data_IF_222563548235
#
_entry.id   IF_222563548235
#
_cell.length_a   1.000
_cell.length_b   1.000
_cell.length_c   1.000
_cell.angle_alpha   90.00
_cell.angle_beta   90.00
_cell.angle_gamma   90.00
#
_symmetry.space_group_name_H-M   'P 1'
#
loop_
_entity.id
_entity.type
_entity.pdbx_description
1 polymer ?
#
# COMPACT_ATOMS: atom_id res chain seq x y z
N UNK A 1 16.53 -11.92 -28.12
CA UNK A 1 15.46 -12.67 -27.96
C UNK A 1 13.97 -12.25 -27.50
N UNK A 2 12.84 -12.97 -28.64
CA UNK A 2 11.23 -13.39 -28.33
C UNK A 2 11.60 -14.42 -27.26
N UNK A 3 10.31 -14.63 -26.21
CA UNK A 3 10.04 -16.36 -25.74
C UNK A 3 9.21 -16.14 -26.63
N UNK A 4 8.71 -17.43 -27.00
CA UNK A 4 7.53 -18.30 -27.71
C UNK A 4 6.06 -18.26 -27.23
N UNK A 5 6.41 -18.46 -25.32
CA UNK A 5 5.54 -18.45 -24.17
C UNK A 5 6.41 -18.09 -22.81
N UNK A 6 5.32 -17.17 -22.22
CA UNK A 6 5.72 -17.27 -20.97
C UNK A 6 5.02 -17.00 -20.04
N UNK A 7 4.68 -17.92 -19.01
CA UNK A 7 3.56 -17.90 -18.06
C UNK A 7 3.96 -17.81 -16.44
N UNK A 8 2.91 -17.53 -16.01
CA UNK A 8 3.05 -17.50 -14.52
C UNK A 8 1.43 -17.93 -13.25
N UNK A 9 2.07 -18.52 -12.72
CA UNK A 9 0.88 -18.85 -11.85
C UNK A 9 0.53 -18.84 -10.60
N UNK A 10 -1.15 -17.97 -10.60
CA UNK A 10 -1.51 -17.83 -9.34
C UNK A 10 -2.45 -18.56 -8.28
N UNK A 11 -1.86 -18.86 -7.39
CA UNK A 11 -2.62 -19.89 -6.75
C UNK A 11 -3.79 -18.59 -5.80
N UNK A 12 -5.58 -18.87 -5.74
CA UNK A 12 -6.49 -18.19 -5.41
C UNK A 12 -7.11 -19.31 -3.98
N UNK A 13 -6.93 -17.99 -3.28
CA UNK A 13 -7.45 -19.10 -1.49
C UNK A 13 -8.93 -19.46 -1.65
N UNK A 14 -9.39 -20.26 -0.97
CA UNK A 14 -10.79 -20.67 -1.19
C UNK A 14 -11.51 -19.71 -0.83
N UNK A 15 -11.53 -18.83 -0.01
CA UNK A 15 -12.48 -17.56 0.65
C UNK A 15 -11.87 -16.28 -0.38
N UNK A 16 -11.70 -16.25 -1.00
CA UNK A 16 -11.60 -15.28 -2.52
C UNK A 16 -11.89 -15.74 -3.55
N UNK A 17 -13.10 -14.69 -4.21
CA UNK A 17 -13.23 -14.82 -6.07
C UNK A 17 -12.87 -13.65 -6.53
N UNK A 18 -12.00 -13.88 -7.78
CA UNK A 18 -11.02 -13.17 -8.57
C UNK A 18 -12.06 -13.16 -9.91
N UNK A 19 -12.65 -12.22 -10.35
CA UNK A 19 -13.31 -11.79 -11.46
C UNK A 19 -12.23 -10.93 -12.57
N UNK A 20 -12.08 -11.20 -13.83
CA UNK A 20 -11.01 -10.65 -14.73
C UNK A 20 -12.02 -10.56 -16.17
N UNK A 21 -12.51 -9.29 -16.37
CA UNK A 21 -12.85 -9.00 -17.40
C UNK A 21 -12.28 -7.88 -18.11
N UNK A 22 -11.79 -8.08 -19.41
CA UNK A 22 -10.88 -7.02 -20.03
C UNK A 22 -9.76 -6.51 -19.30
N UNK A 23 -9.29 -7.15 -18.57
CA UNK A 23 -7.94 -6.99 -17.94
C UNK A 23 -8.19 -6.02 -16.53
N UNK A 24 -9.61 -5.53 -16.19
CA UNK A 24 -10.34 -5.52 -15.28
C UNK A 24 -10.48 -6.67 -14.17
N UNK A 25 -9.56 -6.21 -13.45
CA UNK A 25 -9.35 -7.16 -12.02
C UNK A 25 -10.00 -6.86 -11.12
N UNK A 26 -11.20 -7.77 -10.55
CA UNK A 26 -11.79 -7.39 -9.22
C UNK A 26 -11.77 -8.76 -8.22
N UNK A 27 -11.63 -8.45 -7.27
CA UNK A 27 -10.79 -9.61 -5.92
C UNK A 27 -12.27 -9.15 -4.87
N UNK A 28 -12.82 -10.12 -4.39
CA UNK A 28 -13.73 -10.07 -3.35
C UNK A 28 -12.87 -10.99 -2.41
N UNK A 29 -13.00 -10.73 -1.05
CA UNK A 29 -13.23 -11.31 0.22
C UNK A 29 -13.80 -11.14 1.25
N UNK A 30 -13.27 -11.32 2.26
CA UNK A 30 -13.72 -11.16 3.81
C UNK A 30 -13.62 -9.95 4.31
N UNK A 31 -13.07 -9.05 3.88
CA UNK A 31 -12.45 -7.53 4.66
C UNK A 31 -13.02 -6.67 3.39
N UNK A 32 -13.52 -7.13 2.08
CA UNK A 32 -14.26 -6.01 1.25
C UNK A 32 -13.89 -6.91 -0.36
N UNK A 33 -13.80 -5.83 -1.30
CA UNK A 33 -13.63 -5.93 -2.68
C UNK A 33 -12.59 -4.64 -2.85
N UNK A 34 -11.68 -5.40 -3.97
CA UNK A 34 -10.63 -4.18 -4.57
C UNK A 34 -10.72 -4.38 -6.13
N UNK A 35 -10.66 -3.35 -6.44
CA UNK A 35 -10.67 -3.43 -7.70
C UNK A 35 -9.27 -2.91 -8.52
N UNK A 36 -9.07 -2.88 -9.63
CA UNK A 36 -7.56 -2.55 -10.27
C UNK A 36 -7.44 -2.55 -12.03
N UNK A 37 -7.26 -1.61 -12.98
CA UNK A 37 -7.26 -1.88 -14.28
C UNK A 37 -5.80 -1.53 -14.79
N UNK A 38 -5.74 -2.95 -15.28
CA UNK A 38 -4.21 -3.51 -15.95
C UNK A 38 -4.28 -3.41 -17.54
N UNK A 39 -5.28 -2.58 -18.28
CA UNK A 39 -5.53 -1.90 -19.83
C UNK A 39 -4.04 -2.00 -20.29
N UNK A 40 -3.21 -0.92 -19.41
CA UNK A 40 -2.45 -1.12 -19.83
C UNK A 40 -1.10 -1.70 -20.18
N UNK A 41 -1.29 -3.13 -19.37
CA UNK A 41 -0.66 -4.48 -20.12
C UNK A 41 -1.12 -5.65 -21.06
N UNK A 42 -0.59 -5.70 -21.95
CA UNK A 42 -0.77 -6.87 -22.95
C UNK A 42 -0.76 -7.98 -21.85
N UNK A 43 -1.27 -8.82 -21.84
CA UNK A 43 -1.34 -10.08 -20.66
C UNK A 43 -2.91 -10.62 -21.30
N UNK A 44 -2.79 -12.27 -21.29
CA UNK A 44 -3.93 -12.89 -21.60
C UNK A 44 -4.01 -13.50 -19.86
N UNK A 45 -5.32 -14.02 -19.66
CA UNK A 45 -5.67 -14.84 -18.39
C UNK A 45 -6.44 -15.74 -18.67
N UNK A 46 -5.55 -17.16 -17.89
CA UNK A 46 -6.69 -18.38 -18.17
C UNK A 46 -6.79 -18.83 -17.16
N UNK A 47 -7.99 -19.21 -16.39
CA UNK A 47 -8.25 -19.88 -15.24
C UNK A 47 -8.39 -21.04 -15.91
N UNK A 48 -6.92 -21.77 -14.63
CA UNK A 48 -6.91 -23.00 -15.26
C UNK A 48 -6.98 -23.56 -13.42
N UNK A 49 -8.35 -24.68 -14.14
CA UNK A 49 -8.95 -25.54 -12.61
C UNK A 49 -9.58 -24.55 -11.62
N UNK A 50 -9.89 -25.11 -10.56
CA UNK A 50 -10.86 -24.13 -10.12
C UNK A 50 -10.34 -23.41 -8.82
N UNK A 51 -8.84 -23.28 -8.64
CA UNK A 51 -8.31 -22.37 -7.92
C UNK A 51 -6.76 -21.81 -8.14
N UNK A 52 -6.84 -21.50 -9.39
CA UNK A 52 -5.42 -21.13 -10.18
C UNK A 52 -5.80 -20.10 -11.26
N UNK A 53 -4.81 -19.40 -11.65
CA UNK A 53 -5.27 -18.13 -12.29
C UNK A 53 -3.74 -18.27 -13.27
N UNK A 54 -3.73 -18.43 -14.39
CA UNK A 54 -2.27 -18.46 -15.46
C UNK A 54 -2.49 -17.19 -16.06
N UNK A 55 -1.33 -16.43 -15.84
CA UNK A 55 -0.70 -15.09 -16.61
C UNK A 55 0.13 -15.65 -17.66
N UNK A 56 -0.10 -15.13 -19.36
CA UNK A 56 0.50 -14.96 -19.86
C UNK A 56 0.54 -14.16 -21.21
N UNK A 57 1.99 -14.40 -21.72
CA UNK A 57 2.58 -13.82 -22.70
C UNK A 57 2.95 -14.61 -23.53
N UNK A 58 2.32 -14.13 -24.83
CA UNK A 58 3.30 -14.90 -26.07
C UNK A 58 4.04 -13.77 -26.69
N UNK A 59 5.04 -14.51 -27.59
CA UNK A 59 6.17 -13.88 -28.12
C UNK A 59 6.65 -12.47 -27.55
N UNK A 60 6.89 -12.47 -26.35
CA UNK A 60 7.02 -10.90 -25.32
C UNK A 60 8.27 -11.21 -25.78
N UNK A 61 9.03 -9.70 -25.04
CA UNK A 61 10.24 -9.11 -25.52
C UNK A 61 10.43 -9.15 -23.71
N UNK A 62 12.03 -9.17 -23.64
CA UNK A 62 12.33 -8.87 -22.44
C UNK A 62 11.71 -8.16 -21.24
N UNK A 63 11.73 -6.78 -21.31
CA UNK A 63 10.54 -6.13 -20.36
C UNK A 63 8.89 -6.69 -20.95
N UNK A 64 8.48 -6.88 -21.49
CA UNK A 64 7.40 -7.78 -21.87
C UNK A 64 6.88 -9.08 -20.86
N UNK A 65 8.17 -10.08 -20.86
CA UNK A 65 7.96 -10.81 -19.81
C UNK A 65 8.13 -10.19 -18.19
N UNK A 66 8.76 -9.46 -18.37
CA UNK A 66 8.99 -8.95 -16.55
C UNK A 66 7.90 -8.62 -16.14
N UNK A 67 6.94 -7.41 -16.55
CA UNK A 67 5.97 -7.49 -16.98
C UNK A 67 5.04 -8.35 -16.30
N UNK A 68 4.93 -9.36 -16.28
CA UNK A 68 4.43 -10.72 -16.07
C UNK A 68 4.30 -10.88 -14.25
N UNK A 69 5.54 -11.26 -14.12
CA UNK A 69 5.65 -11.18 -12.45
C UNK A 69 5.09 -9.90 -12.11
N UNK A 70 5.38 -9.06 -12.08
CA UNK A 70 4.92 -7.62 -11.60
C UNK A 70 3.19 -8.02 -11.61
N UNK A 71 2.61 -8.17 -12.62
CA UNK A 71 0.87 -8.59 -12.83
C UNK A 71 0.38 -9.29 -11.62
N UNK A 72 1.15 -10.55 -11.64
CA UNK A 72 1.28 -11.60 -11.04
C UNK A 72 1.63 -11.00 -9.11
N UNK A 73 2.44 -10.22 -8.77
CA UNK A 73 2.05 -9.55 -7.46
C UNK A 73 1.32 -8.86 -6.99
N UNK A 74 1.32 -7.65 -7.91
CA UNK A 74 -0.40 -6.46 -7.95
C UNK A 74 -1.63 -7.89 -7.58
N UNK A 75 -1.80 -8.86 -8.10
CA UNK A 75 -3.19 -9.58 -7.95
C UNK A 75 -2.79 -10.24 -6.65
N UNK A 76 -1.66 -10.65 -6.49
CA UNK A 76 -1.32 -11.70 -5.18
C UNK A 76 -1.48 -10.50 -4.08
N UNK A 77 -0.93 -9.49 -4.08
CA UNK A 77 -1.12 -8.37 -2.68
C UNK A 77 -2.87 -8.02 -2.83
N UNK A 78 -3.59 -7.98 -3.72
CA UNK A 78 -4.82 -7.16 -3.56
C UNK A 78 -5.46 -8.85 -2.79
N UNK A 79 -5.37 -9.79 -3.55
CA UNK A 79 -5.92 -11.09 -2.28
C UNK A 79 -5.45 -11.16 -0.71
N UNK A 80 -4.26 -10.70 -1.00
CA UNK A 80 -3.54 -10.63 0.51
C UNK A 80 -4.33 -9.13 1.13
N UNK A 81 -4.53 -8.36 0.92
CA UNK A 81 -5.50 -7.18 1.52
C UNK A 81 -6.99 -7.87 1.52
N UNK A 82 -7.37 -8.14 0.79
CA UNK A 82 -8.96 -8.81 1.16
C UNK A 82 -9.60 -9.86 1.74
N UNK A 83 -7.81 -10.13 2.48
CA UNK A 83 -8.01 -11.52 3.42
C UNK A 83 -7.51 -11.11 4.79
N UNK A 84 -6.11 -10.88 4.13
CA UNK A 84 -5.17 -10.45 5.93
C UNK A 84 -5.37 -8.89 5.63
N UNK A 85 -5.33 -7.98 5.05
CA UNK A 85 -5.06 -6.53 5.38
C UNK A 85 -3.97 -6.10 5.48
N UNK A 86 -3.53 -4.59 5.30
CA UNK A 86 -2.21 -4.34 5.65
C UNK A 86 -1.84 -3.32 6.54
N UNK A 87 -0.89 -3.25 7.33
CA UNK A 87 -0.97 -2.16 8.72
C UNK A 87 0.98 -2.41 8.25
N UNK A 88 0.68 -0.28 8.44
CA UNK A 88 1.68 -0.01 8.51
C UNK A 88 2.08 0.91 9.84
N UNK A 89 3.33 0.51 10.51
CA UNK A 89 3.49 1.46 11.82
C UNK A 89 4.38 2.21 11.39
N UNK A 90 4.09 3.76 11.98
CA UNK A 90 5.16 4.87 11.88
C UNK A 90 5.49 5.53 13.03
N UNK A 91 6.73 6.01 13.16
CA UNK A 91 7.31 6.41 14.49
C UNK A 91 7.52 8.02 14.42
N UNK A 92 7.01 8.44 14.90
CA UNK A 92 7.51 10.23 15.45
C UNK A 92 9.15 10.16 16.00
N UNK A 93 10.12 10.98 15.47
CA UNK A 93 11.39 11.19 15.75
C UNK A 93 11.79 12.39 15.85
N UNK A 94 11.80 12.74 17.09
CA UNK A 94 12.40 14.14 17.18
C UNK A 94 13.53 14.10 18.54
N UNK A 95 14.31 15.45 18.46
CA UNK A 95 15.20 15.92 19.47
C UNK A 95 14.60 16.70 20.50
N UNK A 96 14.23 17.65 20.34
CA UNK A 96 14.44 18.65 21.08
C UNK A 96 12.81 19.10 20.98
N UNK A 97 11.77 19.48 19.73
CA UNK A 97 10.34 20.12 19.53
C UNK A 97 9.57 18.83 19.13
N UNK A 98 8.65 18.23 20.59
CA UNK A 98 7.57 17.22 20.46
C UNK A 98 6.81 17.64 19.00
N UNK A 99 6.34 16.49 18.17
CA UNK A 99 5.89 16.50 17.23
C UNK A 99 4.35 16.23 17.43
N UNK A 100 3.54 17.34 17.53
CA UNK A 100 2.06 16.29 17.92
C UNK A 100 1.43 16.32 16.29
N UNK A 101 0.58 15.37 16.56
CA UNK A 101 -0.01 14.33 15.17
C UNK A 101 -1.35 14.63 15.80
N UNK A 102 -2.79 14.91 15.08
CA UNK A 102 -3.97 14.87 15.20
C UNK A 102 -4.49 14.30 13.91
N UNK A 103 -5.93 13.30 14.06
CA UNK A 103 -6.54 13.04 13.05
C UNK A 103 -7.78 14.45 12.99
N UNK A 104 -7.96 14.53 11.53
CA UNK A 104 -9.42 15.50 11.15
C UNK A 104 -9.76 14.80 10.38
N UNK A 105 -10.93 15.36 10.28
CA UNK A 105 -12.43 14.57 9.20
C UNK A 105 -12.79 16.30 8.86
N UNK A 106 -12.48 16.47 7.43
CA UNK A 106 -13.14 17.18 6.42
C UNK A 106 -13.50 16.90 5.64
N UNK A 107 -14.84 17.11 5.08
CA UNK A 107 -15.37 17.12 3.57
C UNK A 107 -15.67 15.68 3.27
N UNK A 108 -15.75 14.41 4.45
CA UNK A 108 -15.78 12.33 4.54
C UNK A 108 -14.67 12.12 4.40
N UNK A 109 -13.32 13.09 4.32
CA UNK A 109 -11.88 12.33 4.23
C UNK A 109 -11.58 12.56 5.88
N UNK A 110 -10.44 11.79 6.17
CA UNK A 110 -9.72 11.74 7.54
C UNK A 110 -8.66 12.53 6.54
N UNK A 111 -7.56 12.87 7.69
CA UNK A 111 -6.19 14.35 7.45
C UNK A 111 -5.69 13.98 8.34
N UNK A 112 -3.94 13.60 7.94
CA UNK A 112 -3.03 13.64 9.16
C UNK A 112 -2.54 15.24 9.35
N UNK A 113 -2.97 15.80 10.41
CA UNK A 113 -2.24 16.86 11.03
C UNK A 113 -1.32 17.32 11.46
N UNK A 114 0.17 17.19 11.69
CA UNK A 114 1.29 17.52 12.01
C UNK A 114 1.23 18.70 12.37
N UNK A 115 1.83 19.43 13.76
CA UNK A 115 2.19 20.63 14.14
C UNK A 115 3.74 20.37 15.25
N UNK A 116 3.85 21.56 15.02
CA UNK A 116 5.08 21.49 15.85
C UNK A 116 6.45 20.91 15.06
N UNK A 117 6.30 20.78 13.89
CA UNK A 117 7.36 19.87 13.64
C UNK A 117 8.86 21.10 13.46
N UNK A 118 10.20 20.57 14.37
CA UNK A 118 10.99 21.70 14.18
C UNK A 118 10.87 22.96 14.99
N UNK A 119 10.04 22.85 15.34
CA UNK A 119 9.00 24.18 16.19
C UNK A 119 8.29 25.15 15.49
N UNK A 120 8.42 25.00 14.18
CA UNK A 120 7.39 25.39 12.93
C UNK A 120 5.67 25.82 13.50
N UNK A 121 5.85 27.40 13.29
CA UNK A 121 4.49 27.56 13.31
C UNK A 121 3.63 26.98 12.14
N UNK A 122 3.92 26.40 11.03
CA UNK A 122 3.02 25.77 9.71
C UNK A 122 2.60 25.02 10.14
N UNK A 123 1.21 24.71 10.28
CA UNK A 123 0.58 22.92 10.11
C UNK A 123 0.88 22.59 8.72
N UNK A 124 0.96 21.26 9.11
CA UNK A 124 1.24 20.24 7.38
C UNK A 124 0.12 19.53 8.06
N UNK A 125 -0.84 19.35 6.54
CA UNK A 125 -1.68 18.23 6.54
C UNK A 125 -1.31 17.74 5.42
N UNK A 126 -1.77 16.22 5.87
CA UNK A 126 -1.84 15.12 4.75
C UNK A 126 -3.05 14.51 4.47
N UNK A 127 -3.83 14.13 3.12
CA UNK A 127 -4.81 13.53 2.83
C UNK A 127 -4.67 12.37 3.19
N UNK A 128 -5.61 11.46 3.41
CA UNK A 128 -5.46 10.09 4.11
C UNK A 128 -6.56 9.79 2.48
N UNK A 129 -5.72 8.69 1.84
CA UNK A 129 -6.45 7.74 0.72
C UNK A 129 -7.47 6.92 1.37
N UNK A 130 -8.68 6.91 0.09
CA UNK A 130 -9.83 5.94 0.51
C UNK A 130 -9.37 4.42 1.02
N UNK A 131 -10.17 3.72 2.08
CA UNK A 131 -9.96 2.65 2.24
C UNK A 131 -8.86 2.79 3.37
N UNK A 132 -8.33 3.57 3.73
CA UNK A 132 -7.16 3.49 4.68
C UNK A 132 -7.84 4.59 6.01
N UNK A 133 -7.43 3.54 7.14
CA UNK A 133 -7.47 4.23 8.30
C UNK A 133 -6.38 4.70 9.23
N UNK A 134 -6.39 6.19 9.69
CA UNK A 134 -4.98 6.63 10.55
C UNK A 134 -5.29 6.73 11.63
N UNK A 135 -4.51 5.90 12.37
CA UNK A 135 -4.82 6.12 14.08
C UNK A 135 -4.10 6.20 14.77
N UNK A 136 -3.86 6.94 16.14
CA UNK A 136 -2.25 6.42 17.36
C UNK A 136 -2.12 5.33 17.75
N UNK A 137 -1.46 4.94 17.59
CA UNK A 137 -1.05 3.47 18.94
C UNK A 137 -1.56 3.46 20.22
N UNK A 138 -2.44 2.77 20.44
CA UNK A 138 -2.76 2.72 21.85
C UNK A 138 -1.74 1.98 23.09
N UNK A 139 -0.61 1.05 22.03
CA UNK A 139 0.52 0.23 23.22
C UNK A 139 1.25 1.12 23.09
N UNK A 140 2.18 1.94 22.22
CA UNK A 140 3.57 2.76 22.38
C UNK A 140 3.10 3.99 21.45
N UNK A 141 3.63 4.99 22.78
CA UNK A 141 3.65 6.48 22.64
C UNK A 141 4.24 6.39 21.27
N UNK A 142 4.10 7.78 20.63
CA UNK A 142 4.64 8.93 19.53
C UNK A 142 5.04 6.97 18.35
N UNK A 143 3.76 6.35 18.59
CA UNK A 143 3.43 5.52 17.02
C UNK A 143 2.05 5.87 16.36
N UNK A 144 2.03 5.95 15.17
CA UNK A 144 0.89 6.19 14.29
C UNK A 144 0.93 4.82 13.71
N UNK A 145 -0.14 4.40 13.09
CA UNK A 145 -1.27 3.38 12.36
C UNK A 145 -2.11 3.62 11.41
N UNK A 146 -1.57 2.83 10.26
CA UNK A 146 -2.04 3.51 9.31
C UNK A 146 -2.55 1.28 8.74
N UNK A 147 -4.10 1.32 8.81
CA UNK A 147 -4.85 -0.09 8.51
C UNK A 147 -5.19 0.41 6.61
N UNK A 148 -5.36 -0.54 6.18
CA UNK A 148 -6.43 -0.80 4.85
C UNK A 148 -6.36 -2.14 4.02
N UNK A 149 -6.85 -2.37 3.13
CA UNK A 149 -6.82 -3.22 2.64
C UNK A 149 -5.81 -3.34 0.76
N UNK A 150 -5.84 -2.01 0.68
CA UNK A 150 -4.61 -1.41 -0.80
C UNK A 150 -3.36 -1.42 0.01
N UNK A 151 -2.26 -2.37 -0.36
CA UNK A 151 -1.14 -1.90 -0.14
C UNK A 151 -0.70 -0.53 -0.72
N UNK A 152 -1.07 -0.21 -1.61
CA UNK A 152 -0.73 1.18 -2.63
C UNK A 152 -1.23 1.84 -1.83
N UNK A 153 -2.23 2.46 -1.34
CA UNK A 153 -3.17 3.31 -0.69
C UNK A 153 -2.41 3.33 0.52
N UNK A 154 -2.36 2.34 1.73
CA UNK A 154 -1.74 2.29 2.71
C UNK A 154 -0.09 3.04 2.59
N UNK A 155 0.76 2.44 1.63
CA UNK A 155 1.91 2.47 1.55
C UNK A 155 2.08 4.42 0.92
N UNK A 156 1.01 4.51 -0.20
CA UNK A 156 1.38 6.00 -0.22
C UNK A 156 1.24 7.06 0.78
N UNK A 157 0.17 6.69 1.70
CA UNK A 157 -0.34 7.65 2.41
C UNK A 157 0.25 7.92 3.94
N UNK A 158 1.47 6.47 3.82
CA UNK A 158 2.68 6.38 4.72
C UNK A 158 3.55 7.93 4.61
N UNK A 159 4.34 7.32 2.85
CA UNK A 159 4.84 7.48 2.36
C UNK A 159 4.60 9.38 2.04
N UNK A 160 3.38 10.40 1.76
CA UNK A 160 2.94 11.26 2.20
C UNK A 160 3.59 11.86 3.41
N UNK A 161 3.35 11.61 4.49
CA UNK A 161 3.29 11.49 6.12
C UNK A 161 4.59 11.59 6.08
N UNK A 162 5.34 10.78 5.54
CA UNK A 162 7.10 10.84 5.99
C UNK A 162 8.00 12.03 4.99
N UNK A 163 7.61 11.99 3.99
CA UNK A 163 8.10 13.06 2.81
C UNK A 163 7.62 14.61 3.78
N UNK A 164 5.99 14.70 4.12
CA UNK A 164 5.88 15.97 4.16
C UNK A 164 6.88 16.30 5.66
N UNK A 165 7.59 15.53 6.38
CA UNK A 165 8.06 15.95 7.26
C UNK A 165 9.51 15.64 7.11
N UNK A 166 10.06 16.25 5.68
CA UNK A 166 12.04 16.54 5.33
C UNK A 166 11.99 17.61 6.16
N UNK A 167 13.14 17.56 6.35
CA UNK A 167 14.32 18.82 7.03
C UNK A 167 14.60 19.26 5.41
N UNK A 168 14.51 20.59 5.61
CA UNK A 168 15.25 21.62 4.79
C UNK A 168 16.33 22.46 5.62
N UNK A 169 17.14 22.72 4.50
CA UNK A 169 18.14 23.85 4.65
C UNK A 169 19.13 23.68 6.33
N UNK A 170 19.00 22.01 6.75
CA UNK A 170 19.69 21.81 7.59
C UNK A 170 20.58 20.30 7.27
N UNK A 171 21.45 20.29 8.35
CA UNK A 171 22.03 18.54 7.72
C UNK A 171 21.40 17.78 8.34
N UNK A 172 20.28 17.01 7.32
CA UNK A 172 19.99 15.62 7.59
C UNK A 172 20.17 14.03 8.76
N UNK A 173 21.74 14.59 8.72
CA UNK A 173 22.51 13.34 9.34
C UNK A 173 22.30 13.73 10.25
N UNK A 174 21.93 15.34 11.13
CA UNK A 174 22.23 15.51 12.59
C UNK A 174 20.97 15.89 12.87
N UNK A 175 19.80 16.76 11.86
CA UNK A 175 18.51 16.82 12.21
C UNK A 175 17.43 15.36 11.50
N UNK A 176 17.58 14.61 12.34
CA UNK A 176 17.17 12.80 12.57
C UNK A 176 15.67 13.43 12.41
N UNK A 177 15.15 14.56 12.83
CA UNK A 177 13.44 14.88 13.34
C UNK A 177 12.71 14.65 12.10
N UNK A 178 11.20 13.68 12.36
CA UNK A 178 11.02 13.15 11.33
C UNK A 178 10.02 11.71 11.46
N UNK A 179 9.27 11.59 11.01
CA UNK A 179 7.94 10.67 10.63
C UNK A 179 8.40 9.90 9.83
N UNK A 180 8.85 8.18 10.46
CA UNK A 180 9.34 7.36 9.33
C UNK A 180 8.95 5.84 9.85
N UNK A 181 8.51 5.24 8.38
CA UNK A 181 7.82 4.04 8.68
C UNK A 181 8.76 2.61 9.18
N UNK A 182 8.40 2.40 10.30
CA UNK A 182 8.94 1.64 11.18
C UNK A 182 8.89 -0.18 11.14
N UNK A 183 7.29 -0.22 11.14
CA UNK A 183 7.00 -1.51 10.51
C UNK A 183 6.02 -1.75 9.23
N UNK A 184 6.35 -2.50 8.46
CA UNK A 184 5.44 -3.15 7.51
C UNK A 184 4.81 -4.63 7.75
N UNK A 185 3.13 -4.71 7.80
CA UNK A 185 2.97 -6.12 8.19
C UNK A 185 1.62 -6.18 7.71
N UNK A 186 0.74 -7.15 8.10
CA UNK A 186 -0.73 -7.29 7.86
C UNK A 186 -1.47 -7.00 9.30
N UNK A 187 -2.74 -6.63 9.07
CA UNK A 187 -3.46 -7.04 10.40
C UNK A 187 -3.75 -7.87 10.84
N UNK A 188 -4.09 -9.09 9.92
CA UNK A 188 -4.64 -10.19 10.83
C UNK A 188 -2.86 -11.28 10.47
N UNK A 189 -2.41 -11.63 11.75
CA UNK A 189 -1.21 -12.03 11.85
C UNK A 189 -1.19 -13.28 11.80
N UNK A 190 -0.57 -14.51 11.37
CA UNK A 190 -0.61 -16.24 10.93
C UNK A 190 0.28 -16.10 12.69
N UNK A 191 -0.25 -17.16 13.33
CA UNK A 191 0.18 -17.92 14.45
C UNK A 191 1.38 -18.32 14.10
#
# INVERSE_FOLDING_TARGET
MKYVLSEQVLTVPEDVSVSIKARVIKVTGPRGELTKDLKHINVAFEKSGDNEIKIIVHHGNRKHVAALRTVKSLISNMITGVTKGYKYKMRLVYAHFPINVNFLEKDGHQYVEIRNFLGEKRVREVKVYEGVTASNSSALKDELIFEGNSIENVSQTCADVQQICRVRNKDIRKFLDGIYVSEKGTIVQDE
#
